data_IF_294527336418
#
_entry.id   IF_294527336418
#
_cell.length_a   1.000
_cell.length_b   1.000
_cell.length_c   1.000
_cell.angle_alpha   90.00
_cell.angle_beta   90.00
_cell.angle_gamma   90.00
#
_symmetry.space_group_name_H-M   'P 1'
#
loop_
_entity.id
_entity.type
_entity.pdbx_description
1 polymer ?
#
# COMPACT_ATOMS: atom_id res chain seq x y z
N UNK A 1 17.55 4.19 -0.59
CA UNK A 1 16.34 4.17 -1.63
C UNK A 1 16.00 2.37 -1.72
N UNK A 2 15.15 1.53 -1.13
CA UNK A 2 14.62 0.51 -1.13
C UNK A 2 13.63 0.28 -2.08
N UNK A 3 13.45 -1.00 -2.31
CA UNK A 3 12.12 -1.25 -3.74
C UNK A 3 11.21 -2.15 -3.01
N UNK A 4 10.15 -1.68 -3.11
CA UNK A 4 8.84 -2.54 -3.08
C UNK A 4 8.18 -2.97 -4.40
N UNK A 5 7.96 -3.47 -4.75
CA UNK A 5 6.74 -4.60 -5.24
C UNK A 5 5.44 -4.87 -5.22
N UNK A 6 4.23 -4.12 -5.85
CA UNK A 6 3.19 -4.41 -5.56
C UNK A 6 2.52 -4.98 -6.47
N UNK A 7 1.92 -6.71 -5.71
CA UNK A 7 1.78 -7.55 -6.73
C UNK A 7 0.54 -7.38 -7.37
N UNK A 8 0.57 -7.98 -8.25
CA UNK A 8 -0.97 -7.50 -9.26
C UNK A 8 -1.99 -8.42 -9.18
N UNK A 9 -2.87 -8.74 -7.78
CA UNK A 9 -3.29 -9.64 -6.97
C UNK A 9 -4.84 -9.13 -7.70
N UNK A 10 -5.12 -8.07 -8.01
CA UNK A 10 -6.30 -7.57 -8.30
C UNK A 10 -6.17 -7.19 -10.16
N UNK A 11 -6.14 -7.97 -10.69
CA UNK A 11 -5.82 -7.80 -12.64
C UNK A 11 -7.31 -8.74 -13.02
N UNK A 12 -7.44 -8.34 -14.42
CA UNK A 12 -8.38 -9.12 -15.34
C UNK A 12 -8.36 -10.55 -15.52
N UNK A 13 -7.25 -10.83 -14.94
CA UNK A 13 -6.33 -12.53 -15.15
C UNK A 13 -5.60 -12.01 -14.39
N UNK A 14 -5.20 -13.26 -13.52
CA UNK A 14 -3.82 -13.32 -12.64
C UNK A 14 -4.02 -15.15 -11.75
N UNK A 15 -3.01 -15.56 -12.35
CA UNK A 15 -2.68 -16.64 -11.58
C UNK A 15 -1.75 -17.30 -9.99
N UNK A 16 -2.56 -17.98 -9.61
CA UNK A 16 -1.74 -18.06 -7.87
C UNK A 16 -0.11 -18.14 -8.47
N UNK A 17 0.20 -19.02 -9.67
CA UNK A 17 1.96 -19.08 -10.15
C UNK A 17 2.01 -18.26 -10.66
N UNK A 18 2.12 -17.04 -11.16
CA UNK A 18 2.50 -15.57 -11.46
C UNK A 18 2.82 -15.20 -10.29
N UNK A 19 1.96 -15.47 -9.28
CA UNK A 19 1.89 -13.73 -8.09
C UNK A 19 3.09 -14.63 -7.39
N UNK A 20 3.41 -16.11 -7.54
CA UNK A 20 4.48 -16.86 -6.61
C UNK A 20 5.55 -16.61 -7.03
N UNK A 21 5.84 -16.74 -8.61
CA UNK A 21 6.91 -16.00 -9.70
C UNK A 21 7.36 -15.08 -9.11
N UNK A 22 6.64 -13.60 -9.34
CA UNK A 22 6.56 -12.54 -8.90
C UNK A 22 7.56 -12.22 -7.66
N UNK A 23 7.03 -12.89 -6.57
CA UNK A 23 7.17 -13.07 -5.12
C UNK A 23 8.41 -13.65 -4.74
N UNK A 24 8.96 -14.43 -5.17
CA UNK A 24 10.29 -15.47 -5.48
C UNK A 24 11.34 -14.49 -6.25
N UNK A 25 10.99 -13.80 -7.33
CA UNK A 25 12.09 -13.00 -7.82
C UNK A 25 12.11 -11.40 -7.15
N UNK A 26 11.15 -11.12 -6.67
CA UNK A 26 11.18 -10.04 -5.81
C UNK A 26 12.34 -10.52 -4.41
N UNK A 27 12.41 -11.74 -3.75
CA UNK A 27 13.07 -12.49 -2.90
C UNK A 27 14.49 -12.15 -3.60
N UNK A 28 14.70 -12.86 -4.56
CA UNK A 28 16.29 -13.15 -4.93
C UNK A 28 16.98 -12.13 -5.80
N UNK A 29 15.96 -11.10 -5.93
CA UNK A 29 16.54 -9.36 -6.21
C UNK A 29 16.79 -8.56 -4.97
N UNK A 30 16.57 -8.92 -4.10
CA UNK A 30 16.44 -8.53 -2.85
C UNK A 30 15.98 -7.25 -2.83
N UNK A 31 14.25 -7.12 -3.14
CA UNK A 31 13.50 -6.42 -2.59
C UNK A 31 13.01 -6.18 -1.24
N UNK A 32 12.86 -5.15 -0.72
CA UNK A 32 12.41 -5.14 0.86
C UNK A 32 11.18 -5.98 1.27
N UNK A 33 9.97 -5.46 1.02
CA UNK A 33 8.67 -5.71 0.69
C UNK A 33 8.22 -5.82 -0.48
N UNK A 34 7.02 -7.04 -0.84
CA UNK A 34 5.70 -7.10 -1.58
C UNK A 34 5.05 -6.66 -0.58
N UNK A 35 3.56 -6.26 -1.92
CA UNK A 35 2.67 -5.85 -1.15
C UNK A 35 1.38 -6.26 -1.84
N UNK A 36 0.38 -6.66 -1.43
CA UNK A 36 -1.53 -7.19 -2.03
C UNK A 36 -1.93 -6.13 -1.53
N UNK A 37 -3.51 -6.10 -2.75
CA UNK A 37 -4.59 -4.92 -2.47
C UNK A 37 -5.83 -5.85 -1.78
N UNK A 38 -6.10 -5.10 -1.15
CA UNK A 38 -7.77 -5.76 -0.72
C UNK A 38 -8.79 -4.96 -1.57
N UNK A 39 -9.07 -5.58 -2.22
CA UNK A 39 -10.49 -5.83 -3.04
C UNK A 39 -11.58 -6.88 -3.22
N UNK A 40 -12.66 -6.63 -2.59
CA UNK A 40 -13.74 -7.40 -2.71
C UNK A 40 -14.63 -7.50 -3.60
N UNK A 41 -14.81 -6.23 -4.22
CA UNK A 41 -16.00 -6.09 -5.88
C UNK A 41 -15.39 -5.54 -6.60
N UNK A 42 -15.78 -5.32 -7.82
CA UNK A 42 -15.70 -4.59 -9.36
C UNK A 42 -17.24 -4.58 -9.36
N UNK A 43 -17.99 -3.29 -9.08
CA UNK A 43 -19.14 -3.32 -9.71
C UNK A 43 -19.16 -3.60 -11.10
N UNK A 44 -20.16 -4.12 -12.05
CA UNK A 44 -20.77 -3.73 -13.29
C UNK A 44 -20.60 -2.94 -14.22
N UNK A 45 -21.12 -1.42 -13.50
CA UNK A 45 -20.96 -0.31 -13.80
C UNK A 45 -19.75 0.39 -14.28
N UNK A 46 -18.43 -0.55 -13.32
CA UNK A 46 -17.11 -0.03 -14.33
C UNK A 46 -16.68 -0.59 -15.26
N UNK A 47 -17.11 -1.64 -16.09
CA UNK A 47 -17.36 -1.84 -17.48
C UNK A 47 -17.73 -0.96 -18.33
N UNK A 48 -18.62 -0.26 -18.15
CA UNK A 48 -19.39 1.03 -18.75
C UNK A 48 -18.41 2.30 -18.47
N UNK A 49 -17.91 2.09 -18.03
CA UNK A 49 -17.22 3.44 -17.43
C UNK A 49 -18.13 4.60 -16.80
N UNK A 50 -18.92 4.04 -15.69
CA UNK A 50 -20.58 4.57 -14.87
C UNK A 50 -19.79 5.27 -13.89
N UNK A 51 -18.74 4.63 -13.19
CA UNK A 51 -18.10 4.87 -11.88
C UNK A 51 -17.78 6.85 -11.40
N UNK A 52 -18.59 7.31 -11.33
CA UNK A 52 -17.97 8.88 -10.98
C UNK A 52 -17.38 8.83 -10.02
N UNK A 53 -16.95 7.95 -9.50
CA UNK A 53 -15.89 8.99 -7.85
C UNK A 53 -14.76 7.25 -8.25
N UNK A 54 -14.19 6.49 -9.06
CA UNK A 54 -13.78 5.57 -9.37
C UNK A 54 -12.43 6.11 -9.33
N UNK A 55 -11.96 6.75 -10.29
CA UNK A 55 -10.47 7.62 -10.50
C UNK A 55 -10.35 8.56 -10.69
N UNK A 56 -11.22 9.45 -10.34
CA UNK A 56 -11.37 10.87 -10.35
C UNK A 56 -10.40 11.47 -9.16
N UNK A 57 -9.92 11.05 -8.60
CA UNK A 57 -8.87 11.52 -7.83
C UNK A 57 -7.44 10.84 -8.08
N UNK A 58 -7.00 10.28 -9.78
CA UNK A 58 -6.09 10.35 -10.25
C UNK A 58 -6.36 10.69 -11.57
N UNK A 59 -6.20 12.34 -11.99
CA UNK A 59 -6.11 12.80 -13.28
C UNK A 59 -5.87 12.03 -14.52
N UNK A 60 -6.47 12.17 -15.38
CA UNK A 60 -6.25 11.13 -16.37
C UNK A 60 -6.60 9.65 -16.80
N UNK A 61 -6.59 9.24 -15.68
CA UNK A 61 -7.91 8.02 -15.77
C UNK A 61 -8.96 7.75 -16.06
N UNK A 62 -9.24 6.34 -16.60
CA UNK A 62 -10.81 6.38 -16.93
C UNK A 62 -11.92 6.66 -15.65
N UNK A 63 -12.91 7.16 -15.82
CA UNK A 63 -13.72 6.59 -14.60
C UNK A 63 -14.37 5.26 -14.28
N UNK A 64 -13.24 4.50 -14.72
CA UNK A 64 -13.68 2.84 -14.37
C UNK A 64 -12.68 1.84 -13.68
N UNK A 65 -12.67 1.27 -13.29
CA UNK A 65 -11.59 0.26 -12.60
C UNK A 65 -10.40 -0.20 -13.47
N UNK A 66 -9.38 -0.72 -13.19
CA UNK A 66 -8.53 -1.02 -14.79
C UNK A 66 -8.94 -3.13 -14.92
N UNK A 67 -10.02 -3.10 -14.03
CA UNK A 67 -9.96 -4.47 -14.11
C UNK A 67 -11.60 -4.67 -14.66
N UNK A 68 -11.94 -6.10 -15.43
CA UNK A 68 -13.07 -6.41 -15.78
C UNK A 68 -14.19 -6.65 -14.53
N UNK A 69 -15.56 -6.44 -14.60
CA UNK A 69 -16.45 -7.01 -13.85
C UNK A 69 -16.15 -8.13 -13.67
N UNK A 70 -16.16 -9.15 -14.65
CA UNK A 70 -16.09 -10.60 -14.75
C UNK A 70 -14.33 -11.11 -14.87
N UNK A 71 -13.73 -10.33 -14.36
CA UNK A 71 -11.86 -10.91 -14.47
C UNK A 71 -11.89 -11.99 -12.80
N UNK A 72 -11.12 -12.38 -13.20
CA UNK A 72 -10.60 -13.25 -12.20
C UNK A 72 -9.54 -12.84 -11.21
N UNK A 73 -9.61 -12.63 -9.49
CA UNK A 73 -8.63 -11.98 -8.98
C UNK A 73 -8.59 -12.48 -7.57
N UNK A 74 -7.39 -11.98 -7.16
CA UNK A 74 -8.11 -12.76 -5.66
C UNK A 74 -7.54 -12.21 -4.62
N UNK A 75 -8.31 -12.09 -3.60
CA UNK A 75 -8.66 -11.16 -2.15
C UNK A 75 -6.58 -11.07 -1.70
N UNK A 76 -6.15 -10.57 -1.12
CA UNK A 76 -4.89 -9.72 -0.83
C UNK A 76 -4.70 -10.24 0.99
N UNK A 77 -5.93 -10.51 1.62
CA UNK A 77 -5.70 -10.60 2.90
C UNK A 77 -5.22 -12.86 3.04
N UNK A 78 -5.87 -12.99 2.54
CA UNK A 78 -5.04 -14.66 2.60
C UNK A 78 -3.93 -15.11 1.85
N UNK A 79 -3.58 -13.95 0.38
CA UNK A 79 -2.59 -14.17 0.27
C UNK A 79 -1.26 -13.98 1.08
N UNK A 80 -1.39 -13.00 2.13
CA UNK A 80 -0.38 -12.49 3.21
C UNK A 80 0.38 -13.65 3.68
N UNK A 81 -0.46 -14.77 4.37
CA UNK A 81 0.20 -15.82 4.84
C UNK A 81 0.05 -16.85 4.14
N UNK A 82 0.05 -17.28 2.79
CA UNK A 82 0.58 -17.59 2.09
C UNK A 82 1.47 -17.53 1.38
N UNK A 83 1.78 -16.21 0.75
CA UNK A 83 3.07 -15.94 0.09
C UNK A 83 3.89 -15.73 1.66
N UNK A 84 3.94 -15.53 2.94
CA UNK A 84 4.80 -15.89 3.37
C UNK A 84 5.47 -17.05 4.09
N UNK A 85 4.61 -18.26 3.65
CA UNK A 85 4.90 -19.72 3.36
C UNK A 85 6.18 -19.88 2.54
N UNK A 86 5.97 -19.06 1.51
CA UNK A 86 6.76 -18.95 0.12
C UNK A 86 7.90 -18.28 0.72
N UNK A 87 8.17 -17.58 0.97
CA UNK A 87 9.49 -16.58 1.05
C UNK A 87 9.96 -16.98 2.66
N UNK A 88 11.37 -16.40 2.84
CA UNK A 88 11.92 -16.10 3.58
C UNK A 88 12.58 -14.81 4.09
N UNK A 89 13.05 -14.11 3.50
CA UNK A 89 13.39 -12.83 3.91
C UNK A 89 12.56 -11.24 3.56
N UNK A 90 12.11 -11.04 2.42
CA UNK A 90 11.12 -10.41 1.78
C UNK A 90 9.77 -10.27 2.77
N UNK A 91 9.74 -8.47 3.04
CA UNK A 91 8.65 -8.87 4.00
C UNK A 91 7.45 -8.64 3.49
N UNK A 92 6.25 -8.89 4.01
CA UNK A 92 5.00 -8.99 2.81
C UNK A 92 4.30 -7.64 3.56
N UNK A 93 3.11 -7.35 3.06
CA UNK A 93 1.86 -6.52 3.69
C UNK A 93 1.10 -6.39 2.60
N UNK A 94 -0.14 -5.59 3.22
CA UNK A 94 -1.38 -5.15 1.94
C UNK A 94 -1.39 -3.35 1.82
N UNK A 95 -1.38 -2.98 0.92
CA UNK A 95 -1.43 -2.00 0.42
C UNK A 95 -2.72 -0.97 -0.51
N UNK A 96 -3.67 -1.20 0.53
CA UNK A 96 -3.94 -1.12 1.57
C UNK A 96 -5.21 -2.04 2.60
N UNK A 97 -4.90 -2.35 3.84
CA UNK A 97 -6.41 -3.00 4.26
C UNK A 97 -6.97 -2.46 4.34
N UNK A 98 -8.01 -1.94 4.08
CA UNK A 98 -9.96 -1.35 4.22
C UNK A 98 -10.15 -2.13 5.45
N UNK A 99 -9.94 -1.16 6.62
CA UNK A 99 -10.30 -1.52 7.91
C UNK A 99 -11.47 -1.82 8.29
N UNK A 100 -12.35 -1.09 7.59
CA UNK A 100 -14.16 -0.98 7.61
C UNK A 100 -14.47 -2.29 7.28
N UNK A 101 -13.86 -3.06 6.49
CA UNK A 101 -14.63 -4.18 5.94
C UNK A 101 -14.16 -5.61 7.24
N UNK A 102 -13.42 -4.95 8.03
CA UNK A 102 -13.00 -6.06 9.30
C UNK A 102 -13.42 -5.83 10.86
N UNK A 103 -13.73 -6.31 11.66
CA UNK A 103 -14.05 -6.12 12.72
C UNK A 103 -12.81 -5.81 13.74
N UNK A 104 -12.37 -4.45 13.97
CA UNK A 104 -11.18 -4.37 14.32
C UNK A 104 -10.30 -5.28 15.81
N UNK A 105 -10.84 -6.02 16.47
CA UNK A 105 -10.10 -7.20 17.30
C UNK A 105 -10.21 -7.93 16.36
N UNK A 106 -10.69 -8.79 15.51
CA UNK A 106 -10.75 -9.74 14.95
C UNK A 106 -9.21 -9.55 13.99
N UNK A 107 -9.46 -8.36 13.26
CA UNK A 107 -7.95 -8.06 12.29
C UNK A 107 -6.48 -7.71 13.05
N UNK A 108 -6.79 -7.14 14.49
CA UNK A 108 -5.28 -7.18 15.29
C UNK A 108 -4.87 -8.46 15.42
N UNK A 109 -5.83 -9.58 15.70
CA UNK A 109 -5.60 -11.22 16.46
C UNK A 109 -5.15 -11.37 14.84
N UNK A 110 -5.43 -11.51 14.18
CA UNK A 110 -5.19 -11.63 12.12
C UNK A 110 -3.93 -11.50 11.85
N UNK A 111 -3.66 -10.00 12.18
CA UNK A 111 -2.32 -9.46 11.95
C UNK A 111 -1.08 -10.28 12.68
N UNK A 112 -1.29 -10.35 13.92
CA UNK A 112 -0.23 -11.07 15.08
C UNK A 112 -0.05 -12.27 14.21
N UNK A 113 -1.35 -12.89 14.43
CA UNK A 113 -0.85 -14.52 14.04
C UNK A 113 -0.13 -14.66 12.28
N UNK A 114 -0.14 -13.74 11.64
CA UNK A 114 0.25 -13.72 10.15
C UNK A 114 2.15 -13.01 10.44
N UNK A 115 2.28 -12.22 11.40
CA UNK A 115 3.44 -11.86 11.80
C UNK A 115 4.07 -12.81 12.40
N UNK A 116 3.59 -14.02 13.35
CA UNK A 116 4.10 -15.25 13.75
C UNK A 116 4.43 -16.39 12.55
N UNK A 117 3.45 -16.34 11.80
CA UNK A 117 3.74 -17.29 10.26
C UNK A 117 4.71 -16.72 9.34
N UNK A 118 4.75 -15.59 9.40
CA UNK A 118 6.02 -14.59 8.75
C UNK A 118 7.35 -14.66 9.04
N UNK A 119 7.48 -14.75 10.19
CA UNK A 119 8.27 -14.88 11.25
C UNK A 119 8.81 -13.26 11.58
N UNK A 120 8.05 -12.63 11.89
CA UNK A 120 8.68 -10.99 11.78
C UNK A 120 8.43 -10.27 10.43
N UNK A 121 8.40 -10.67 9.85
CA UNK A 121 8.36 -9.83 8.60
C UNK A 121 7.11 -8.87 8.19
N UNK A 122 6.32 -9.31 8.68
CA UNK A 122 4.69 -8.22 8.27
C UNK A 122 4.69 -6.62 8.29
N UNK A 123 4.84 -6.37 7.23
CA UNK A 123 4.39 -5.12 7.53
C UNK A 123 2.49 -4.41 7.33
N UNK A 124 1.69 -3.72 8.14
CA UNK A 124 0.47 -3.49 8.12
C UNK A 124 0.41 -2.06 7.38
N UNK A 125 0.20 -2.14 6.34
CA UNK A 125 -0.77 -0.94 5.67
C UNK A 125 -2.33 -0.66 5.70
N UNK A 126 -2.82 0.04 6.55
CA UNK A 126 -4.10 0.77 6.87
C UNK A 126 -5.04 1.64 5.96
N UNK A 127 -5.75 1.89 5.43
CA UNK A 127 -7.00 2.55 5.14
C UNK A 127 -8.15 2.86 5.34
N UNK A 128 -8.95 3.74 4.67
CA UNK A 128 -10.64 4.39 5.12
C UNK A 128 -11.47 3.15 4.24
N UNK A 129 -11.27 2.58 2.80
CA UNK A 129 -11.84 2.59 1.67
C UNK A 129 -12.45 3.49 1.41
N UNK A 130 -12.83 3.37 0.31
CA UNK A 130 -13.15 4.67 -0.80
C UNK A 130 -14.53 4.01 -1.96
N UNK A 131 -14.88 2.86 -1.91
CA UNK A 131 -16.06 2.42 -2.58
C UNK A 131 -17.50 1.84 -2.63
N UNK A 132 -18.48 2.52 -2.23
CA UNK A 132 -19.39 2.11 -1.44
C UNK A 132 -19.76 1.09 -1.63
N UNK A 133 -20.02 -0.07 -2.83
CA UNK A 133 -20.38 -0.89 -3.32
C UNK A 133 -19.53 -2.06 -2.33
N UNK A 134 -18.18 -1.78 -1.94
CA UNK A 134 -17.48 -2.82 -1.44
C UNK A 134 -17.97 -2.46 0.26
N UNK A 135 -18.65 -1.17 0.78
CA UNK A 135 -18.99 -1.52 2.04
C UNK A 135 -20.27 -1.97 1.97
N UNK A 136 -21.38 -1.95 0.86
CA UNK A 136 -22.14 -2.96 1.03
C UNK A 136 -22.49 -4.03 0.71
N UNK A 137 -20.88 -4.59 0.13
CA UNK A 137 -20.52 -6.29 -0.17
C UNK A 137 -20.16 -6.59 1.30
N UNK A 138 -19.83 -6.01 2.13
CA UNK A 138 -18.89 -6.31 3.56
C UNK A 138 -20.02 -5.50 4.56
N UNK A 139 -21.45 -5.28 4.45
CA UNK A 139 -22.06 -5.16 5.11
C UNK A 139 -22.18 -4.37 6.38
N UNK A 140 -20.76 -3.15 5.74
CA UNK A 140 -20.71 -2.12 6.36
C UNK A 140 -20.52 -0.98 5.91
N UNK A 141 -21.64 -0.66 4.70
CA UNK A 141 -22.66 0.67 4.65
C UNK A 141 -22.95 1.89 5.67
N UNK A 142 -23.08 1.49 6.69
CA UNK A 142 -23.41 2.23 7.87
C UNK A 142 -21.99 2.41 8.61
N UNK A 143 -21.11 2.33 8.02
CA UNK A 143 -19.51 2.87 8.52
C UNK A 143 -18.73 3.89 7.21
N UNK A 144 -19.61 4.06 5.97
CA UNK A 144 -18.97 4.42 4.80
C UNK A 144 -18.82 6.10 5.40
N UNK A 145 -19.91 6.59 6.15
CA UNK A 145 -20.17 7.88 6.37
C UNK A 145 -18.82 8.45 7.42
N UNK A 146 -18.40 7.49 8.32
CA UNK A 146 -17.65 7.71 8.91
C UNK A 146 -16.38 6.68 9.36
N UNK A 147 -16.19 6.56 8.14
CA UNK A 147 -14.95 5.39 8.00
C UNK A 147 -13.70 5.78 8.23
N UNK A 148 -13.15 7.14 7.98
CA UNK A 148 -12.47 8.00 8.79
C UNK A 148 -11.85 7.86 10.07
N UNK A 149 -13.20 7.85 10.75
CA UNK A 149 -13.14 7.58 12.31
C UNK A 149 -13.13 5.74 12.78
N UNK A 150 -13.43 5.26 11.90
CA UNK A 150 -13.34 4.07 12.38
C UNK A 150 -11.91 3.46 11.74
N UNK A 151 -11.34 3.97 10.80
CA UNK A 151 -9.68 3.83 10.84
C UNK A 151 -9.06 4.21 12.10
N UNK A 152 -9.69 5.33 12.67
CA UNK A 152 -8.39 5.75 13.49
C UNK A 152 -8.79 4.74 15.33
N UNK A 153 -10.32 4.64 15.60
CA UNK A 153 -10.05 3.68 16.10
C UNK A 153 -9.65 1.99 15.96
N UNK A 154 -9.52 1.54 14.97
CA UNK A 154 -9.45 -0.09 14.46
C UNK A 154 -7.60 0.42 14.93
N UNK A 155 -6.99 1.72 14.24
CA UNK A 155 -5.53 1.75 14.32
C UNK A 155 -5.17 1.81 16.57
N UNK A 156 -6.17 2.59 17.29
CA UNK A 156 -6.03 2.20 18.63
C UNK A 156 -6.09 1.26 19.41
N UNK A 157 -7.10 0.56 18.79
CA UNK A 157 -7.60 -0.98 19.13
C UNK A 157 -6.15 -1.89 18.57
N UNK A 158 -5.97 -1.85 17.66
CA UNK A 158 -4.64 -3.36 17.17
C UNK A 158 -3.16 -2.40 18.10
N UNK A 159 -2.91 -1.30 18.08
CA UNK A 159 -1.94 -1.25 19.15
C UNK A 159 -2.16 -1.50 20.46
N UNK A 160 -3.11 -1.24 20.96
CA UNK A 160 -3.99 -1.63 22.46
C UNK A 160 -3.52 -3.20 22.53
N UNK A 161 -4.05 -3.73 21.69
CA UNK A 161 -3.99 -5.24 21.45
C UNK A 161 -2.85 -6.04 21.87
N UNK A 162 -2.08 -5.62 20.94
CA UNK A 162 -0.50 -5.87 20.30
C UNK A 162 0.84 -5.27 21.54
N UNK A 163 0.19 -4.77 22.93
CA UNK A 163 1.02 -4.07 23.42
C UNK A 163 0.65 -4.15 24.92
N UNK A 164 -0.40 -4.71 25.21
CA UNK A 164 -1.01 -4.73 26.18
C UNK A 164 -1.30 -6.47 26.40
N UNK A 165 -1.44 -7.00 27.65
CA UNK A 165 -2.00 -7.95 28.04
C UNK A 165 -3.12 -8.51 28.33
N UNK A 166 -3.58 -7.14 28.84
CA UNK A 166 -4.87 -6.91 28.96
C UNK A 166 -5.55 -6.11 28.17
N UNK A 167 -6.50 -6.34 26.94
CA UNK A 167 -7.17 -4.28 26.91
C UNK A 167 -8.67 -4.39 26.95
N UNK A 168 -9.11 -3.14 26.91
CA UNK A 168 -10.19 -2.72 26.62
C UNK A 168 -10.51 -1.63 25.81
N UNK A 169 -11.63 -1.20 25.43
CA UNK A 169 -11.66 -0.30 24.46
C UNK A 169 -13.08 -0.11 24.13
N UNK A 170 -13.72 1.22 24.28
CA UNK A 170 -14.86 2.05 24.48
C UNK A 170 -15.01 2.91 23.47
N UNK A 171 -15.36 2.76 22.03
CA UNK A 171 -15.56 3.22 21.31
C UNK A 171 -17.01 3.57 20.27
N UNK A 172 -17.15 3.92 19.37
CA UNK A 172 -18.37 3.86 18.31
C UNK A 172 -18.54 2.52 17.74
N UNK A 173 -16.90 1.70 17.25
CA UNK A 173 -17.11 0.93 16.49
C UNK A 173 -16.66 -0.63 16.98
N UNK A 174 -16.17 0.04 18.07
CA UNK A 174 -15.55 -1.71 19.02
C UNK A 174 -16.20 -0.72 20.60
N UNK A 175 -17.05 -2.00 21.62
CA UNK A 175 -16.57 -1.71 22.86
C UNK A 175 -16.89 -3.04 23.61
N UNK A 176 -15.97 -3.64 24.33
CA UNK A 176 -15.86 -4.67 24.68
C UNK A 176 -14.56 -4.23 26.03
N UNK A 177 -15.03 -5.20 27.22
CA UNK A 177 -14.54 -5.31 28.26
C UNK A 177 -13.19 -6.02 28.71
N UNK A 178 -12.65 -5.32 29.30
CA UNK A 178 -10.94 -6.25 29.24
C UNK A 178 -10.85 -7.33 29.08
N UNK A 179 -10.13 -7.89 28.37
CA UNK A 179 -9.97 -9.33 27.62
C UNK A 179 -8.97 -9.10 27.39
N UNK A 180 -8.03 -10.39 27.01
CA UNK A 180 -6.47 -10.86 26.76
C UNK A 180 -7.15 -11.10 25.08
N UNK A 181 -6.13 -11.23 24.16
CA UNK A 181 -6.24 -11.37 22.91
C UNK A 181 -5.35 -12.31 21.85
N UNK A 182 -4.80 -13.52 22.89
CA UNK A 182 -4.04 -14.43 22.18
C UNK A 182 -2.53 -13.48 22.15
N UNK A 183 -2.17 -14.53 20.84
CA UNK A 183 -1.01 -14.52 20.92
C UNK A 183 -0.20 -12.76 20.31
N UNK A 184 0.61 -12.46 21.03
CA UNK A 184 1.53 -10.85 20.67
C UNK A 184 1.93 -11.24 19.03
N UNK A 185 2.43 -9.47 18.41
CA UNK A 185 3.21 -10.00 17.75
C UNK A 185 4.72 -9.88 18.22
N UNK A 186 5.36 -11.03 17.12
CA UNK A 186 6.82 -11.09 17.35
C UNK A 186 7.99 -9.85 17.02
N UNK A 187 7.18 -8.96 15.78
CA UNK A 187 7.88 -7.55 15.98
C UNK A 187 7.57 -6.62 17.05
N UNK A 188 8.25 -6.07 17.80
CA UNK A 188 8.13 -4.97 18.96
C UNK A 188 8.32 -3.54 18.71
N UNK A 189 7.52 -3.21 19.15
CA UNK A 189 6.17 -2.76 19.67
C UNK A 189 5.07 -3.45 19.34
N UNK A 190 4.75 -3.40 17.92
CA UNK A 190 4.26 -4.32 17.00
C UNK A 190 4.62 -4.05 15.68
N UNK A 191 4.10 -4.69 14.65
CA UNK A 191 4.57 -4.86 13.45
C UNK A 191 4.60 -3.59 12.98
N UNK A 192 5.09 -2.75 11.92
CA UNK A 192 4.96 -1.35 10.89
C UNK A 192 4.05 -1.38 10.45
N UNK A 193 3.17 0.39 10.75
CA UNK A 193 1.89 0.35 10.09
C UNK A 193 2.07 1.90 9.52
N UNK A 194 1.51 1.38 8.34
CA UNK A 194 1.84 2.39 7.35
C UNK A 194 0.09 2.85 6.88
N UNK A 195 -0.02 4.43 6.90
CA UNK A 195 -1.34 4.65 6.48
C UNK A 195 -1.11 5.63 5.16
N UNK A 196 -2.02 4.94 4.52
CA UNK A 196 -2.91 5.74 3.08
C UNK A 196 -3.52 6.69 2.94
N UNK A 197 -3.54 8.29 2.59
CA UNK A 197 -4.13 8.75 2.66
C UNK A 197 -3.94 9.91 1.11
N UNK A 198 -5.09 10.18 0.28
CA UNK A 198 -4.51 10.44 -0.60
C UNK A 198 -4.68 12.21 -1.02
N UNK A 199 -6.21 12.36 0.32
CA UNK A 199 -6.80 14.17 -0.44
C UNK A 199 -6.49 14.93 0.42
N UNK A 200 -6.08 14.84 1.85
CA UNK A 200 -5.84 15.84 2.56
C UNK A 200 -4.30 15.58 3.38
N UNK A 201 -3.34 16.00 2.57
CA UNK A 201 -2.11 15.72 3.71
C UNK A 201 -2.04 15.95 5.02
N UNK A 202 -2.99 17.30 5.34
CA UNK A 202 -2.57 17.45 6.54
C UNK A 202 -3.42 16.36 7.75
N UNK A 203 -4.44 15.80 7.42
CA UNK A 203 -5.28 14.93 8.14
C UNK A 203 -4.51 13.26 7.85
N UNK A 204 -3.53 13.47 7.14
CA UNK A 204 -2.86 11.59 7.32
C UNK A 204 -1.93 12.07 8.29
N UNK A 205 -1.28 13.43 7.97
CA UNK A 205 0.08 13.67 8.48
C UNK A 205 0.12 14.02 9.96
N UNK A 206 -1.46 14.23 10.69
CA UNK A 206 -1.78 14.73 11.81
C UNK A 206 -1.86 12.65 12.67
N UNK A 207 -2.23 12.14 11.68
CA UNK A 207 -2.43 10.46 12.33
C UNK A 207 -1.46 9.61 12.19
N UNK A 208 -0.45 9.95 11.38
CA UNK A 208 1.15 9.60 11.44
C UNK A 208 1.95 9.97 12.62
N UNK A 209 1.66 11.40 12.59
CA UNK A 209 2.40 11.65 14.03
C UNK A 209 1.54 11.21 15.48
N UNK A 210 0.32 11.17 15.00
CA UNK A 210 -0.21 11.00 16.96
C UNK A 210 -0.45 9.18 17.03
N UNK A 211 -0.73 8.83 16.13
CA UNK A 211 -0.40 7.15 16.05
C UNK A 211 0.92 6.93 16.26
N UNK A 212 2.03 7.38 16.34
CA UNK A 212 3.26 7.04 15.90
C UNK A 212 3.47 5.56 14.70
N UNK A 213 3.21 6.30 13.34
CA UNK A 213 2.88 4.79 12.39
C UNK A 213 4.17 5.23 11.90
N UNK A 214 4.66 3.92 11.26
CA UNK A 214 5.72 3.80 10.98
C UNK A 214 6.50 4.36 9.08
N UNK A 215 5.16 4.97 8.76
CA UNK A 215 5.16 5.57 7.20
C UNK A 215 3.93 6.11 6.40
N UNK A 216 3.91 6.26 5.53
CA UNK A 216 2.64 6.87 4.37
C UNK A 216 3.47 6.35 3.63
N UNK A 217 1.99 5.58 2.69
CA UNK A 217 1.85 4.81 1.31
C UNK A 217 1.09 6.08 -0.12
N UNK A 218 1.57 6.53 -0.55
CA UNK A 218 0.65 7.34 -1.34
C UNK A 218 0.67 6.28 -3.32
N UNK A 219 0.25 7.15 -4.23
CA UNK A 219 -0.39 6.13 -5.25
C UNK A 219 -0.21 7.57 -6.18
N UNK A 220 0.77 7.15 -7.12
CA UNK A 220 1.27 7.89 -8.76
C UNK A 220 1.51 9.77 -8.02
N UNK A 221 2.41 9.28 -6.91
CA UNK A 221 2.12 10.92 -6.36
C UNK A 221 3.84 11.42 -7.02
N UNK A 222 4.35 12.65 -7.54
CA UNK A 222 4.64 13.33 -8.37
C UNK A 222 6.05 13.62 -7.12
N UNK A 223 7.17 13.78 -7.88
CA UNK A 223 8.66 14.31 -6.38
C UNK A 223 7.89 15.70 -6.00
N UNK A 224 7.44 16.52 -6.17
CA UNK A 224 6.36 17.16 -5.81
C UNK A 224 5.54 17.07 -4.91
N UNK A 225 4.92 15.92 -5.21
CA UNK A 225 4.02 16.00 -4.52
C UNK A 225 4.57 15.17 -2.35
N UNK A 226 5.94 14.61 -3.10
CA UNK A 226 6.39 13.91 -1.95
C UNK A 226 6.85 14.74 -1.30
N UNK A 227 7.65 15.64 -1.61
CA UNK A 227 8.12 17.33 -1.00
C UNK A 227 6.70 17.88 -0.17
N UNK A 228 5.89 17.46 -0.22
CA UNK A 228 4.27 18.45 0.12
C UNK A 228 4.13 17.45 1.52
N UNK A 229 3.98 15.87 0.79
CA UNK A 229 3.55 15.09 2.10
C UNK A 229 4.67 14.95 3.36
N UNK A 230 5.90 14.82 2.84
CA UNK A 230 7.06 15.09 4.12
C UNK A 230 7.11 16.15 4.71
N UNK A 231 6.83 17.62 4.16
CA UNK A 231 6.44 18.51 4.88
C UNK A 231 5.49 18.79 5.84
N UNK A 232 4.49 18.36 5.36
CA UNK A 232 2.77 17.93 6.00
C UNK A 232 3.05 17.25 7.31
N UNK A 233 4.13 16.19 6.75
CA UNK A 233 4.65 14.94 8.41
C UNK A 233 5.37 15.64 9.40
N UNK A 234 5.99 16.35 8.69
CA UNK A 234 7.23 17.03 9.31
C UNK A 234 6.57 18.04 10.56
N UNK A 235 5.60 18.79 10.02
CA UNK A 235 4.76 19.89 10.57
C UNK A 235 4.19 18.97 11.91
N UNK A 236 3.91 18.32 11.75
CA UNK A 236 2.50 17.45 12.58
C UNK A 236 3.25 16.95 13.80
N UNK A 237 4.50 16.48 13.70
CA UNK A 237 5.55 16.11 14.48
C UNK A 237 6.01 16.95 15.59
N UNK A 238 6.07 17.99 14.51
CA UNK A 238 6.83 19.13 15.51
C UNK A 238 5.83 19.83 16.19
N UNK A 239 4.29 20.14 15.74
CA UNK A 239 3.64 20.08 16.56
C UNK A 239 2.93 19.20 17.85
N UNK A 240 3.52 18.00 17.82
CA UNK A 240 2.86 17.38 18.49
C UNK A 240 4.35 16.97 19.48
N UNK A 241 4.82 18.19 19.36
CA UNK A 241 6.39 17.55 20.20
C UNK A 241 6.95 16.01 20.15
N UNK A 242 6.76 16.12 19.23
CA UNK A 242 7.72 14.12 18.75
C UNK A 242 9.00 14.41 18.59
N UNK A 243 9.73 13.53 19.35
CA UNK A 243 11.06 13.34 19.41
C UNK A 243 11.76 12.63 17.46
N UNK A 244 10.66 12.03 16.99
CA UNK A 244 10.92 11.58 15.25
C UNK A 244 11.25 12.67 14.49
N UNK A 245 11.63 12.26 13.15
CA UNK A 245 11.48 13.29 12.05
C UNK A 245 10.88 12.52 11.04
N UNK A 246 10.49 13.28 9.94
CA UNK A 246 10.08 12.57 8.62
C UNK A 246 11.14 11.90 8.30
N UNK A 247 12.48 11.94 8.65
CA UNK A 247 13.58 11.33 7.69
C UNK A 247 13.55 9.40 8.58
N UNK A 248 12.52 9.20 10.17
CA UNK A 248 12.60 8.29 10.64
C UNK A 248 11.44 7.84 10.08
N UNK A 249 10.94 8.31 9.07
CA UNK A 249 9.83 7.36 8.23
C UNK A 249 10.15 6.79 7.34
N UNK A 250 9.10 5.64 6.99
CA UNK A 250 9.35 5.14 5.58
C UNK A 250 7.87 5.97 4.92
N UNK A 251 8.89 6.13 3.64
CA UNK A 251 7.91 6.83 2.58
C UNK A 251 7.27 6.47 1.00
N UNK A 252 6.70 5.81 0.81
CA UNK A 252 6.30 4.99 -0.63
C UNK A 252 5.22 5.96 -1.39
N UNK A 253 5.45 5.57 -2.42
CA UNK A 253 4.25 5.62 -3.70
C UNK A 253 4.25 4.38 -4.18
N UNK A 254 3.05 4.31 -4.47
CA UNK A 254 2.85 2.82 -5.87
C UNK A 254 2.71 3.53 -7.09
N UNK A 255 3.90 3.20 -8.19
CA UNK A 255 4.22 3.95 -9.32
C UNK A 255 3.86 3.08 -10.23
N UNK A 256 3.23 3.29 -10.87
CA UNK A 256 2.65 2.39 -12.70
C UNK A 256 4.39 2.18 -13.42
N UNK A 257 5.06 1.27 -13.30
CA UNK A 257 5.90 0.94 -13.86
C UNK A 257 6.22 0.37 -15.26
N UNK A 258 6.89 0.56 -16.39
CA UNK A 258 6.58 0.20 -17.30
C UNK A 258 8.19 0.17 -17.85
N UNK A 259 9.23 -0.74 -18.37
CA UNK A 259 10.08 -0.46 -19.39
C UNK A 259 10.52 -0.34 -20.25
N UNK A 260 10.23 -0.06 -21.18
CA UNK A 260 10.83 0.04 -23.03
C UNK A 260 11.87 0.92 -23.33
N UNK A 261 12.15 0.25 -24.65
CA UNK A 261 13.10 0.25 -25.54
C UNK A 261 13.01 1.21 -26.22
N UNK A 262 12.16 2.16 -26.28
CA UNK A 262 11.95 3.49 -26.79
C UNK A 262 11.68 3.97 -25.75
N UNK A 263 11.75 5.94 -26.09
CA UNK A 263 11.96 6.70 -25.64
C UNK A 263 10.45 7.46 -25.33
N UNK A 264 9.74 7.30 -24.23
CA UNK A 264 8.03 7.87 -23.92
C UNK A 264 8.03 9.31 -24.05
N UNK A 265 7.07 10.08 -24.32
CA UNK A 265 6.86 11.65 -24.52
C UNK A 265 6.45 11.48 -22.66
N UNK A 266 7.15 12.33 -21.75
CA UNK A 266 7.31 12.62 -20.74
C UNK A 266 6.16 13.91 -20.83
N UNK A 267 5.97 14.84 -21.28
CA UNK A 267 4.89 15.80 -21.22
C UNK A 267 3.95 15.35 -20.90
N UNK A 268 3.71 16.65 -20.01
CA UNK A 268 2.12 16.62 -19.02
C UNK A 268 1.36 17.14 -20.70
N UNK A 269 0.58 15.91 -21.04
CA UNK A 269 -0.70 16.13 -21.81
C UNK A 269 -2.00 16.17 -20.98
N UNK A 270 -1.83 16.77 -19.72
CA UNK A 270 -3.03 16.55 -18.90
C UNK A 270 -3.26 14.81 -18.27
N UNK A 271 -2.55 14.33 -18.74
CA UNK A 271 -3.17 12.73 -18.33
C UNK A 271 -2.19 12.31 -17.22
N UNK A 272 -2.23 11.18 -16.64
CA UNK A 272 -1.16 10.72 -15.80
C UNK A 272 0.16 11.09 -15.86
N UNK A 273 0.61 12.22 -15.37
CA UNK A 273 2.53 12.74 -15.49
C UNK A 273 3.30 11.54 -14.48
N UNK A 274 2.71 10.54 -13.74
CA UNK A 274 3.88 10.32 -12.93
C UNK A 274 4.01 9.10 -12.89
N UNK A 275 3.57 8.13 -14.44
CA UNK A 275 3.80 7.22 -14.84
C UNK A 275 5.20 6.97 -14.78
N UNK A 276 5.79 5.69 -14.06
CA UNK A 276 7.25 5.80 -14.69
C UNK A 276 7.13 4.71 -15.82
N UNK A 277 7.13 5.39 -17.35
CA UNK A 277 6.91 4.47 -18.51
C UNK A 277 7.86 5.17 -19.10
N UNK A 278 8.83 4.15 -19.96
CA UNK A 278 9.96 4.69 -20.77
C UNK A 278 11.46 3.57 -20.54
N UNK A 279 11.95 4.43 -21.03
CA UNK A 279 13.57 3.72 -21.51
C UNK A 279 13.74 3.57 -20.02
N UNK A 280 15.42 2.80 -19.86
CA UNK A 280 16.02 2.70 -18.51
C UNK A 280 16.45 4.02 -17.73
N UNK A 281 16.96 4.70 -18.79
CA UNK A 281 17.74 6.01 -18.64
C UNK A 281 16.48 7.09 -18.23
N UNK A 282 15.31 7.14 -18.89
CA UNK A 282 14.00 8.40 -18.35
C UNK A 282 13.57 7.63 -16.73
N UNK A 283 13.31 6.11 -16.53
CA UNK A 283 13.44 5.61 -15.38
C UNK A 283 14.55 5.86 -14.39
N UNK A 284 15.29 5.84 -14.72
CA UNK A 284 16.48 6.13 -14.19
C UNK A 284 16.47 7.95 -13.33
N UNK A 285 16.48 8.11 -14.31
CA UNK A 285 16.68 9.97 -13.92
C UNK A 285 14.81 10.24 -13.07
N UNK A 286 13.62 9.72 -13.72
CA UNK A 286 13.17 9.97 -12.65
C UNK A 286 13.22 9.29 -11.19
N UNK A 287 13.68 7.96 -10.78
CA UNK A 287 13.61 7.46 -9.68
C UNK A 287 14.73 8.57 -9.15
N UNK A 288 15.80 8.99 -9.32
CA UNK A 288 16.71 10.17 -9.21
C UNK A 288 16.50 11.14 -8.61
N UNK A 289 14.74 11.75 -9.49
CA UNK A 289 13.91 13.14 -8.77
C UNK A 289 13.34 12.33 -7.70
N UNK A 290 12.71 11.43 -7.70
CA UNK A 290 11.97 10.57 -6.31
C UNK A 290 12.67 10.76 -5.23
N UNK A 291 14.17 10.26 -5.00
CA UNK A 291 14.88 9.99 -4.36
C UNK A 291 15.55 11.18 -3.74
N UNK A 292 15.66 12.43 -4.61
CA UNK A 292 15.69 13.70 -4.16
C UNK A 292 14.66 14.67 -3.52
N UNK A 293 13.54 14.05 -3.88
CA UNK A 293 12.61 14.45 -3.14
C UNK A 293 12.35 13.79 -1.60
N UNK A 294 12.87 12.50 -1.41
CA UNK A 294 12.87 11.78 -0.38
C UNK A 294 11.97 11.00 -0.30
N UNK A 295 11.44 10.46 -1.60
CA UNK A 295 10.73 8.72 -1.07
C UNK A 295 11.77 7.90 -0.92
N UNK A 296 11.70 7.43 -0.16
CA UNK A 296 12.76 5.83 0.70
C UNK A 296 11.87 4.79 0.00
N UNK A 297 10.90 4.46 -0.41
CA UNK A 297 10.21 2.96 -1.09
C UNK A 297 9.25 3.26 -1.91
N UNK A 298 9.86 3.38 -3.14
CA UNK A 298 9.08 3.56 -4.47
C UNK A 298 8.71 1.98 -4.50
N UNK A 299 7.13 1.89 -4.60
CA UNK A 299 6.24 0.65 -4.88
C UNK A 299 5.94 0.38 -6.23
N UNK A 300 7.44 -0.37 -6.66
CA UNK A 300 6.92 -0.84 -8.59
C UNK A 300 5.64 -1.74 -8.51
N UNK A 301 4.74 -0.62 -9.34
CA UNK A 301 3.13 -0.98 -9.64
C UNK A 301 3.32 -1.82 -11.12
N UNK A 302 3.26 -3.34 -11.55
CA UNK A 302 3.02 -3.49 -12.50
C UNK A 302 1.74 -3.08 -13.11
N UNK A 303 1.40 -2.99 -14.79
CA UNK A 303 0.05 -2.28 -15.22
C UNK A 303 -1.07 -3.68 -15.24
N UNK A 304 -2.06 -2.65 -14.78
CA UNK A 304 -3.35 -3.47 -14.44
C UNK A 304 -3.65 -4.24 -16.05
N UNK A 305 -3.56 -3.93 -16.88
CA UNK A 305 -3.81 -3.87 -18.68
C UNK A 305 -2.45 -4.84 -19.15
N UNK A 306 -3.52 -6.03 -20.21
CA UNK A 306 -2.80 -6.66 -21.34
C UNK A 306 -1.07 -6.86 -21.37
N UNK A 307 -0.32 -6.79 -20.08
CA UNK A 307 1.35 -6.56 -20.13
C UNK A 307 1.51 -8.06 -19.30
N UNK A 308 2.00 -8.82 -20.34
CA UNK A 308 1.97 -10.39 -19.76
C UNK A 308 2.82 -10.41 -18.15
N UNK A 309 2.97 -11.43 -17.61
CA UNK A 309 3.70 -11.65 -16.36
C UNK A 309 4.88 -11.96 -16.40
N UNK A 310 5.36 -12.08 -17.93
CA UNK A 310 6.52 -12.46 -18.13
C UNK A 310 7.40 -11.01 -18.35
N UNK A 311 6.48 -9.66 -18.97
CA UNK A 311 7.19 -8.89 -19.21
C UNK A 311 7.63 -8.18 -17.52
N UNK A 312 6.64 -7.98 -16.77
CA UNK A 312 7.56 -8.09 -15.34
C UNK A 312 8.40 -8.10 -14.80
N UNK A 313 8.75 -9.57 -15.02
CA UNK A 313 9.49 -10.09 -14.05
C UNK A 313 11.03 -9.93 -14.77
N UNK A 314 11.20 -9.25 -16.57
CA UNK A 314 11.86 -8.69 -17.51
C UNK A 314 12.11 -7.44 -16.63
N UNK A 315 11.19 -6.75 -16.36
CA UNK A 315 11.60 -5.27 -16.14
C UNK A 315 11.82 -5.02 -14.34
N UNK A 316 11.50 -5.76 -13.28
CA UNK A 316 12.06 -6.12 -11.99
C UNK A 316 13.76 -6.50 -12.26
N UNK A 317 14.03 -7.46 -12.88
CA UNK A 317 15.62 -7.72 -13.58
C UNK A 317 16.07 -6.45 -14.25
N UNK A 318 15.80 -5.70 -14.86
CA UNK A 318 16.42 -3.94 -15.48
C UNK A 318 16.55 -3.39 -14.38
N UNK A 319 15.44 -3.27 -13.44
CA UNK A 319 15.12 -2.36 -12.35
C UNK A 319 16.24 -2.56 -11.37
N UNK A 320 16.39 -3.78 -11.28
CA UNK A 320 17.78 -4.38 -10.31
C UNK A 320 18.84 -4.42 -10.57
N UNK A 321 19.47 -4.35 -12.08
CA UNK A 321 21.16 -4.61 -12.96
C UNK A 321 21.56 -3.17 -13.37
N UNK A 322 20.52 -2.65 -14.29
CA UNK A 322 20.82 -1.49 -15.04
C UNK A 322 20.30 -0.25 -14.38
N UNK A 323 19.49 0.33 -14.22
CA UNK A 323 18.64 1.19 -13.16
C UNK A 323 19.12 1.46 -11.92
N UNK A 324 18.73 0.55 -10.65
CA UNK A 324 18.77 0.80 -9.36
C UNK A 324 20.76 1.02 -8.77
N UNK A 325 21.85 0.73 -9.41
CA UNK A 325 23.25 1.10 -9.94
C UNK A 325 23.43 2.34 -9.59
N UNK A 326 22.52 2.99 -10.92
CA UNK A 326 23.04 4.18 -11.50
C UNK A 326 22.05 5.10 -10.59
N UNK A 327 21.25 4.99 -9.92
CA UNK A 327 20.37 5.79 -9.07
C UNK A 327 21.12 5.74 -7.09
N UNK A 328 21.74 4.55 -7.06
CA UNK A 328 22.56 4.71 -5.78
C UNK A 328 23.69 5.71 -6.07
N UNK A 329 24.36 5.34 -6.85
CA UNK A 329 25.70 6.60 -7.15
C UNK A 329 25.22 7.80 -7.32
N UNK A 330 24.31 8.32 -7.36
CA UNK A 330 23.73 9.97 -7.36
C UNK A 330 23.74 10.26 -6.17
#
# INVERSE_FOLDING_TARGET
MTLALYLPNFRTKVTLKELEDLTSLAEDLDFDSVWTLDRIVVPEASDRQELQYAFGMMPGLPNALPVSSRGEWFQGMPLIPWLAAKTAKVRIGMSITDTPFRAPGVLAAEMATIDHLSGGRLNVGVGSGWMPEEFAAASASHIFPKRHKHVRETIEIMQGIWTNDLFEYHGEFADFERCGFGAKPLQQPHPPIFFSGLKDPKRSALRIAKYNLSGWIGIQDSPEDIKNWRGAIQRELDELGSKRSVDDLEISSMLWTVITDEKTDQSDNGRVTNLMVGTAGQITDRLKQYKEAGLTMPMIWPPFADVPVSKTLDDLKRLKEEILPKVAAS
#
